data_IF_664243507866
#
_entry.id   IF_664243507866
#
_cell.length_a   1.000
_cell.length_b   1.000
_cell.length_c   1.000
_cell.angle_alpha   90.00
_cell.angle_beta   90.00
_cell.angle_gamma   90.00
#
_symmetry.space_group_name_H-M   'P 1'
#
loop_
_entity.id
_entity.type
_entity.pdbx_description
1 polymer ?
#
# COMPACT_ATOMS: atom_id res chain seq x y z
N UNK A 1 20.40 -2.18 8.09
CA UNK A 1 19.29 -1.99 6.82
C UNK A 1 18.84 -3.34 5.98
N UNK A 2 18.26 -3.57 6.50
CA UNK A 2 17.04 -4.78 5.67
C UNK A 2 15.51 -4.03 5.31
N UNK A 3 14.80 -3.17 5.95
CA UNK A 3 13.67 -2.74 5.55
C UNK A 3 13.51 -1.79 4.42
N UNK A 4 14.71 -1.08 4.08
CA UNK A 4 14.40 -0.36 2.51
C UNK A 4 14.78 -1.38 1.49
N UNK A 5 15.68 -2.13 1.22
CA UNK A 5 15.84 -3.41 0.57
C UNK A 5 14.92 -4.12 0.37
N UNK A 6 13.77 -4.40 1.53
CA UNK A 6 12.36 -5.14 1.38
C UNK A 6 11.50 -3.97 0.35
N UNK A 7 11.58 -2.94 0.96
CA UNK A 7 10.49 -1.89 0.62
C UNK A 7 10.63 -1.86 -0.83
N UNK A 8 11.88 -1.53 -1.28
CA UNK A 8 12.25 -1.31 -2.76
C UNK A 8 11.79 -2.80 -3.72
N UNK A 9 12.07 -3.93 -3.45
CA UNK A 9 11.61 -5.26 -3.35
C UNK A 9 10.09 -5.51 -3.72
N UNK A 10 9.38 -5.01 -2.58
CA UNK A 10 7.76 -5.10 -2.74
C UNK A 10 7.45 -4.00 -3.49
N UNK A 11 8.09 -2.79 -3.66
CA UNK A 11 7.25 -1.92 -4.53
C UNK A 11 7.80 -2.46 -5.98
N UNK A 12 8.86 -3.12 -6.62
CA UNK A 12 8.94 -3.56 -7.90
C UNK A 12 7.98 -4.76 -8.32
N UNK A 13 7.67 -5.68 -7.15
CA UNK A 13 6.64 -7.22 -7.23
C UNK A 13 5.35 -6.09 -7.48
N UNK A 14 5.13 -5.22 -6.85
CA UNK A 14 3.62 -4.53 -6.93
C UNK A 14 3.80 -4.02 -8.64
N UNK A 15 4.55 -3.08 -8.98
CA UNK A 15 4.89 -2.46 -10.16
C UNK A 15 4.71 -3.60 -11.16
N UNK A 16 5.07 -4.80 -11.08
CA UNK A 16 5.13 -5.89 -12.45
C UNK A 16 3.76 -6.28 -12.19
N UNK A 17 2.62 -6.31 -11.63
CA UNK A 17 1.35 -6.87 -11.54
C UNK A 17 0.67 -5.62 -12.19
N UNK A 18 0.85 -4.21 -11.73
CA UNK A 18 -0.30 -2.83 -11.37
C UNK A 18 -0.62 -3.47 -13.06
N UNK A 19 -2.07 -2.31 -13.54
CA UNK A 19 -2.55 -2.19 -14.49
C UNK A 19 -1.14 -1.72 -15.42
N UNK A 20 -1.67 -2.14 -16.97
CA UNK A 20 -0.58 -1.05 -17.72
C UNK A 20 -1.17 0.20 -17.90
N UNK A 21 -0.05 1.18 -17.72
CA UNK A 21 -0.61 2.57 -17.55
C UNK A 21 -0.84 3.00 -16.29
N UNK A 22 -0.88 2.33 -15.19
CA UNK A 22 -0.35 2.92 -13.95
C UNK A 22 0.90 3.66 -13.51
N UNK A 23 0.97 4.78 -12.61
CA UNK A 23 1.93 5.81 -11.95
C UNK A 23 2.38 5.68 -10.96
N UNK A 24 3.58 5.37 -10.23
CA UNK A 24 3.67 5.14 -8.77
C UNK A 24 4.07 6.32 -8.85
N UNK A 25 4.00 6.96 -6.94
CA UNK A 25 4.77 8.36 -6.54
C UNK A 25 4.38 7.69 -5.16
N UNK A 26 5.24 8.73 -4.66
CA UNK A 26 5.77 8.75 -3.04
C UNK A 26 4.75 9.57 -2.82
N UNK A 27 4.24 9.97 -1.28
CA UNK A 27 3.09 10.44 -1.32
C UNK A 27 3.33 11.05 0.33
N UNK A 28 3.58 12.20 0.82
CA UNK A 28 3.43 12.42 2.18
C UNK A 28 2.17 13.89 2.03
N UNK A 29 1.58 13.89 3.33
CA UNK A 29 0.41 15.07 3.95
C UNK A 29 1.29 16.53 4.16
N UNK A 30 0.80 17.42 4.54
CA UNK A 30 1.60 18.52 4.89
C UNK A 30 2.14 19.07 6.49
N UNK A 31 1.28 17.33 6.76
CA UNK A 31 1.59 17.16 8.34
C UNK A 31 2.22 16.15 8.73
N UNK A 32 3.06 15.28 7.25
CA UNK A 32 4.42 14.73 7.50
C UNK A 32 4.06 13.66 7.70
N UNK A 33 2.85 12.92 7.44
CA UNK A 33 2.44 11.57 7.03
C UNK A 33 3.09 10.95 6.00
N UNK A 34 3.50 9.60 5.92
CA UNK A 34 3.95 9.04 4.62
C UNK A 34 2.98 8.04 4.14
N UNK A 35 3.02 7.96 2.99
CA UNK A 35 2.61 6.46 2.67
C UNK A 35 3.53 5.96 1.53
N UNK A 36 4.35 4.32 2.05
CA UNK A 36 5.17 3.89 1.23
C UNK A 36 5.12 3.78 -0.50
N UNK A 37 3.93 3.48 -0.95
CA UNK A 37 3.39 4.04 -2.21
C UNK A 37 2.32 4.79 -2.42
N UNK A 38 1.75 5.39 -3.36
CA UNK A 38 0.56 5.96 -3.66
C UNK A 38 0.59 5.46 -5.50
N UNK A 39 -0.42 4.84 -5.70
CA UNK A 39 -0.47 4.29 -7.80
C UNK A 39 -1.87 4.61 -7.81
N UNK A 40 -1.64 5.73 -8.80
CA UNK A 40 -2.39 6.36 -9.59
C UNK A 40 -2.55 4.47 -11.01
N UNK A 41 -3.87 4.39 -10.96
CA UNK A 41 -4.40 3.61 -11.91
C UNK A 41 -4.89 3.92 -13.37
N UNK A 42 -5.45 3.68 -14.15
CA UNK A 42 -5.79 3.71 -15.20
C UNK A 42 -6.96 4.43 -14.98
N UNK A 43 -7.29 5.07 -15.32
CA UNK A 43 -8.60 6.05 -15.29
C UNK A 43 -8.49 6.73 -14.12
N UNK A 44 -7.44 7.61 -13.64
CA UNK A 44 -7.49 7.99 -12.31
C UNK A 44 -7.64 7.69 -10.89
N UNK A 45 -8.37 6.44 -10.57
CA UNK A 45 -8.58 6.11 -9.24
C UNK A 45 -6.86 6.08 -8.95
N UNK A 46 -6.80 6.24 -7.47
CA UNK A 46 -5.63 6.27 -6.63
C UNK A 46 -5.68 4.92 -5.54
N UNK A 47 -4.59 4.29 -5.39
CA UNK A 47 -4.46 2.94 -4.94
C UNK A 47 -3.17 3.28 -3.46
N UNK A 48 -3.67 3.56 -2.00
CA UNK A 48 -2.68 3.77 -1.32
C UNK A 48 -2.14 2.66 -0.62
N UNK A 49 -0.58 2.46 -0.79
CA UNK A 49 0.05 1.11 -0.36
C UNK A 49 0.97 1.32 0.52
N UNK A 50 0.94 0.85 2.19
CA UNK A 50 1.78 0.53 3.19
C UNK A 50 2.57 -0.74 2.71
N UNK A 51 3.96 -0.81 3.31
CA UNK A 51 5.13 -1.64 3.22
C UNK A 51 5.38 -1.93 4.87
N UNK A 52 5.03 -3.04 5.21
CA UNK A 52 5.34 -3.63 6.79
C UNK A 52 6.27 -4.95 6.42
N UNK A 53 7.78 -4.43 6.69
CA UNK A 53 8.31 -5.90 6.98
C UNK A 53 8.21 -6.61 8.67
N UNK A 54 6.67 -6.81 8.84
CA UNK A 54 6.24 -7.61 9.99
C UNK A 54 5.11 -9.15 9.90
N UNK A 55 5.38 -10.07 10.24
CA UNK A 55 4.27 -10.57 10.14
C UNK A 55 3.15 -10.56 10.91
N UNK A 56 3.34 -9.56 11.66
CA UNK A 56 2.12 -8.92 12.73
C UNK A 56 1.66 -7.38 11.87
N UNK A 57 1.48 -7.09 10.96
CA UNK A 57 1.39 -5.84 11.01
C UNK A 57 0.56 -4.85 11.44
N UNK A 58 0.93 -3.72 12.41
CA UNK A 58 -0.40 -2.92 12.37
C UNK A 58 -0.74 -1.14 11.67
N UNK A 59 -1.55 -1.23 11.78
CA UNK A 59 -1.81 0.34 11.02
C UNK A 59 -1.75 1.38 11.74
N UNK A 60 -0.57 2.36 11.11
CA UNK A 60 -0.46 3.41 11.95
C UNK A 60 -1.57 4.74 11.22
N UNK A 61 -1.59 5.15 12.28
CA UNK A 61 -2.65 6.28 12.15
C UNK A 61 -2.28 7.37 10.96
N UNK A 62 -1.23 7.29 10.58
CA UNK A 62 -0.94 7.97 9.70
C UNK A 62 -1.13 7.48 8.39
N UNK A 63 -1.20 6.08 8.34
CA UNK A 63 -1.78 6.00 7.37
C UNK A 63 -3.15 6.32 6.81
N UNK A 64 -3.78 6.38 8.16
CA UNK A 64 -5.77 6.41 7.94
C UNK A 64 -5.70 8.04 7.68
N UNK A 65 -4.34 8.77 7.91
CA UNK A 65 -4.88 10.13 7.62
C UNK A 65 -4.18 10.61 5.90
N UNK A 66 -3.80 9.52 5.69
CA UNK A 66 -3.01 10.04 3.98
C UNK A 66 -4.39 9.41 3.51
N UNK A 67 -5.05 8.33 3.70
CA UNK A 67 -6.53 7.83 3.27
C UNK A 67 -7.53 9.28 3.25
N UNK A 68 -8.16 9.92 3.99
CA UNK A 68 -8.53 11.23 4.37
C UNK A 68 -8.29 12.46 3.41
N UNK A 69 -6.57 12.69 3.88
CA UNK A 69 -6.20 13.64 2.54
C UNK A 69 -6.48 13.16 0.57
N UNK A 70 -6.62 11.66 1.00
CA UNK A 70 -6.54 11.66 -0.33
C UNK A 70 -8.54 11.01 -0.91
N UNK A 71 -8.98 11.21 0.06
CA UNK A 71 -10.64 10.85 -0.08
C UNK A 71 -10.83 9.51 -0.44
N UNK A 72 -9.39 8.41 0.02
CA UNK A 72 -9.98 7.22 -0.49
C UNK A 72 -10.55 6.23 0.97
N UNK A 73 -11.58 5.74 0.34
CA UNK A 73 -12.50 4.57 1.38
C UNK A 73 -11.11 3.42 1.95
N UNK A 74 -10.88 3.23 1.16
CA UNK A 74 -9.45 2.07 1.39
C UNK A 74 -8.15 2.24 1.18
N UNK A 75 -7.64 1.41 1.74
CA UNK A 75 -5.91 1.02 1.06
C UNK A 75 -5.77 -0.05 1.67
N UNK A 76 -3.85 -0.96 1.46
CA UNK A 76 -3.80 -2.10 1.10
C UNK A 76 -2.15 -1.64 2.20
N UNK A 77 -2.18 -2.89 2.89
CA UNK A 77 -1.04 -3.00 3.33
C UNK A 77 -0.06 -4.38 3.19
N UNK A 78 0.80 -4.12 2.24
CA UNK A 78 1.80 -5.24 2.39
C UNK A 78 2.71 -5.99 3.07
N UNK A 79 2.09 -7.30 3.44
CA UNK A 79 3.38 -7.55 4.89
C UNK A 79 3.65 -9.01 4.51
N UNK A 80 4.83 -9.34 5.53
CA UNK A 80 4.85 -11.04 5.07
C UNK A 80 3.96 -11.65 5.91
N UNK A 81 2.69 -12.05 5.77
CA UNK A 81 1.48 -12.21 6.38
C UNK A 81 1.04 -13.89 5.59
N UNK A 82 0.14 -14.49 6.01
CA UNK A 82 -0.02 -15.89 5.66
C UNK A 82 -1.03 -15.47 4.42
N UNK A 83 -2.01 -15.26 5.16
CA UNK A 83 -3.44 -15.19 3.93
C UNK A 83 -3.95 -13.47 4.23
N UNK A 84 -4.45 -13.03 3.32
CA UNK A 84 -5.37 -11.52 3.55
C UNK A 84 -6.22 -11.90 4.49
N UNK A 85 -6.16 -10.47 5.24
CA UNK A 85 -6.99 -10.08 6.52
C UNK A 85 -7.50 -8.77 6.84
N UNK A 86 -8.73 -8.04 6.98
CA UNK A 86 -8.90 -7.32 7.19
C UNK A 86 -7.96 -6.55 8.90
N UNK A 87 -7.38 -5.19 8.42
CA UNK A 87 -6.26 -4.92 10.07
C UNK A 87 -7.43 -3.66 10.19
N UNK A 88 -8.29 -3.06 9.67
CA UNK A 88 -9.50 -2.42 9.68
C UNK A 88 -10.63 -2.49 8.78
N UNK A 89 -11.59 -1.30 9.13
CA UNK A 89 -12.67 -1.33 8.14
C UNK A 89 -12.15 -0.23 7.07
N UNK A 90 -10.84 0.27 6.72
CA UNK A 90 -10.19 1.04 5.59
C UNK A 90 -9.29 0.12 5.13
N UNK A 91 -8.60 -1.07 5.74
CA UNK A 91 -7.47 -1.32 5.36
C UNK A 91 -7.15 -2.86 5.46
N UNK A 92 -6.88 -3.37 4.32
CA UNK A 92 -6.80 -4.87 4.21
C UNK A 92 -5.08 -5.50 3.92
N UNK A 93 -4.27 -6.10 5.37
CA UNK A 93 -3.69 -6.79 4.80
C UNK A 93 -3.24 -7.78 3.68
N UNK A 94 -2.30 -7.78 2.71
CA UNK A 94 -2.12 -8.52 1.71
C UNK A 94 -0.86 -9.17 2.09
N UNK A 95 -0.63 -10.67 2.03
CA UNK A 95 0.83 -10.86 1.11
C UNK A 95 1.11 -10.73 -0.28
N UNK A 96 2.52 -10.64 -0.27
CA UNK A 96 2.93 -10.20 -1.97
C UNK A 96 2.34 -11.59 -2.90
N UNK A 97 1.99 -12.33 -2.33
CA UNK A 97 1.27 -13.45 -3.63
C UNK A 97 -0.17 -13.55 -3.62
N UNK A 98 -0.63 -11.98 -3.11
CA UNK A 98 -2.05 -12.06 -3.51
C UNK A 98 -2.21 -10.53 -4.13
N UNK A 99 -1.05 -10.03 -4.53
CA UNK A 99 -0.91 -8.10 -4.84
C UNK A 99 -2.22 -8.05 -6.03
N UNK A 100 -1.96 -9.66 -6.75
CA UNK A 100 -2.98 -9.32 -8.27
C UNK A 100 -4.77 -9.00 -7.59
N UNK A 101 -4.57 -9.28 -6.04
CA UNK A 101 -6.36 -8.87 -5.90
C UNK A 101 -6.62 -7.16 -5.34
N UNK A 102 -6.03 -6.36 -5.39
CA UNK A 102 -5.47 -5.26 -5.43
C UNK A 102 -6.13 -4.78 -6.61
N UNK A 103 -6.01 -5.26 -7.60
CA UNK A 103 -6.75 -4.88 -9.25
C UNK A 103 -8.00 -5.05 -9.87
N UNK A 104 -8.52 -6.49 -8.64
CA UNK A 104 -10.27 -6.86 -9.14
C UNK A 104 -10.94 -5.87 -8.72
#
# INVERSE_FOLDING_TARGET
MLGASWEGWVIEQILAQAPSGSRPSFFRTASGNEVDLLLELPGGQLCAIEIKHSAAPKLGKGFVEVLDVLLLKSGFVIAPVSEPFPLSARAMALPLSHISEMWR
#
